data_IF_813862146034
#
_entry.id   IF_813862146034
#
_cell.length_a   1.000
_cell.length_b   1.000
_cell.length_c   1.000
_cell.angle_alpha   90.00
_cell.angle_beta   90.00
_cell.angle_gamma   90.00
#
_symmetry.space_group_name_H-M   'P 1'
#
loop_
_entity.id
_entity.type
_entity.pdbx_description
1 polymer ?
#
# COMPACT_ATOMS: atom_id res chain seq x y z
N UNK A 1 -9.21 3.92 -1.59
CA UNK A 1 -8.55 3.97 -2.64
C UNK A 1 -7.70 5.14 -3.24
N UNK A 2 -7.63 6.30 -3.76
CA UNK A 2 -7.12 7.13 -4.07
C UNK A 2 -6.11 7.65 -3.19
N UNK A 3 -6.14 7.55 -1.57
CA UNK A 3 -5.15 8.03 -0.93
C UNK A 3 -4.03 6.69 -0.33
N UNK A 4 -4.85 5.51 -0.78
CA UNK A 4 -3.83 4.59 -0.68
C UNK A 4 -2.98 4.54 -1.57
N UNK A 5 -2.51 4.96 -3.19
CA UNK A 5 -2.27 5.13 -4.11
C UNK A 5 -1.23 6.13 -4.05
N UNK A 6 -2.13 7.46 -3.67
CA UNK A 6 -1.41 8.69 -3.27
C UNK A 6 -0.49 8.46 -2.54
N UNK A 7 -0.18 7.58 -1.21
CA UNK A 7 0.85 7.37 -0.08
C UNK A 7 2.08 6.38 -0.53
N UNK A 8 1.52 5.43 -1.78
CA UNK A 8 2.73 4.42 -1.85
C UNK A 8 3.01 4.83 -3.49
N UNK A 9 2.85 6.31 -4.14
CA UNK A 9 3.32 7.15 -5.16
C UNK A 9 4.08 7.87 -4.53
N UNK A 10 4.04 8.44 -3.20
CA UNK A 10 5.17 9.38 -2.63
C UNK A 10 6.17 8.31 -2.06
N UNK A 11 5.46 7.23 -1.64
CA UNK A 11 6.87 6.20 -1.03
C UNK A 11 8.01 5.94 -2.50
N UNK A 12 7.29 5.20 -3.97
CA UNK A 12 8.20 4.76 -4.88
C UNK A 12 8.55 6.18 -5.54
N UNK A 13 8.34 6.97 -5.43
CA UNK A 13 8.68 8.01 -6.48
C UNK A 13 7.56 7.89 -7.93
N UNK A 14 6.90 6.95 -8.34
CA UNK A 14 6.20 5.91 -9.41
C UNK A 14 4.82 5.86 -9.00
N UNK A 15 4.45 6.75 -9.90
CA UNK A 15 2.51 6.38 -9.92
C UNK A 15 2.12 4.70 -10.31
N UNK A 16 2.73 4.50 -11.65
CA UNK A 16 2.82 3.32 -11.97
C UNK A 16 2.60 2.28 -10.92
N UNK A 17 4.08 2.36 -10.38
CA UNK A 17 4.07 1.33 -9.47
C UNK A 17 3.50 1.29 -8.85
N UNK A 18 2.87 2.27 -8.50
CA UNK A 18 2.19 2.37 -7.07
C UNK A 18 0.67 1.77 -7.33
N UNK A 19 0.30 2.18 -8.71
CA UNK A 19 -1.07 1.38 -9.35
C UNK A 19 -0.87 -0.50 -9.16
N UNK A 20 0.49 -0.22 -9.75
CA UNK A 20 0.80 -2.18 -9.84
C UNK A 20 0.39 -2.57 -8.62
N UNK A 21 1.40 -2.21 -7.68
CA UNK A 21 1.76 -3.09 -6.43
C UNK A 21 0.11 -2.94 -5.67
N UNK A 22 -0.91 -1.70 -5.78
CA UNK A 22 -2.05 -1.80 -4.91
C UNK A 22 -2.79 -3.05 -5.61
N UNK A 23 -2.80 -3.20 -6.85
CA UNK A 23 -4.02 -4.64 -7.73
C UNK A 23 -3.31 -5.69 -7.24
N UNK A 24 -1.54 -5.77 -7.45
CA UNK A 24 -1.15 -6.56 -8.13
C UNK A 24 -0.12 -7.98 -6.91
N UNK A 25 0.04 -6.42 -5.93
CA UNK A 25 1.28 -7.18 -5.24
C UNK A 25 0.68 -7.29 -4.01
N UNK A 26 0.47 -8.75 -3.09
CA UNK A 26 0.16 -9.51 -1.85
C UNK A 26 0.74 -9.07 -0.87
N UNK A 27 -0.10 -8.36 0.10
CA UNK A 27 1.09 -7.99 1.41
C UNK A 27 0.98 -9.25 2.62
N UNK A 28 2.48 -10.15 2.40
CA UNK A 28 2.18 -11.17 3.15
C UNK A 28 1.20 -10.63 5.05
N UNK A 29 1.88 -10.22 5.67
CA UNK A 29 1.13 -9.15 7.36
C UNK A 29 -0.18 -9.60 7.13
N UNK A 30 -0.94 -8.92 6.19
CA UNK A 30 -2.42 -8.98 5.72
C UNK A 30 -2.78 -10.18 5.22
N UNK A 31 -2.54 -11.57 5.52
CA UNK A 31 -3.08 -12.68 5.02
C UNK A 31 -2.88 -13.05 3.34
N UNK A 32 -1.56 -12.26 2.96
CA UNK A 32 -1.58 -11.82 1.49
C UNK A 32 -2.48 -11.84 0.43
N UNK A 33 -3.36 -10.53 0.98
CA UNK A 33 -4.42 -9.93 0.32
C UNK A 33 -3.84 -9.05 -0.21
N UNK A 34 -4.47 -8.38 -1.29
CA UNK A 34 -3.64 -6.61 -2.10
C UNK A 34 -3.77 -5.61 -1.54
N UNK A 35 -3.37 -4.68 -1.68
CA UNK A 35 -4.14 -3.30 -0.83
C UNK A 35 -4.93 -2.88 -1.63
N UNK A 36 -5.66 -3.45 -2.63
CA UNK A 36 -7.39 -3.18 -3.52
C UNK A 36 -8.05 -3.98 -2.23
N UNK A 37 -7.45 -5.27 -2.10
CA UNK A 37 -8.87 -6.24 -1.32
C UNK A 37 -8.93 -4.99 -0.10
N UNK A 38 -7.73 -5.31 0.48
CA UNK A 38 -8.00 -4.82 2.08
C UNK A 38 -8.94 -3.27 1.75
N UNK A 39 -8.71 -2.22 0.88
CA UNK A 39 -9.56 -1.20 0.63
C UNK A 39 -11.09 -1.69 0.53
N UNK A 40 -11.41 -2.79 -0.19
CA UNK A 40 -12.52 -2.98 -1.00
C UNK A 40 -13.20 -3.82 0.32
N UNK A 41 -12.05 -4.30 1.38
CA UNK A 41 -12.85 -4.69 2.67
C UNK A 41 -13.50 -3.83 3.91
N UNK A 42 -12.78 -2.16 3.27
CA UNK A 42 -13.15 -1.26 4.20
C UNK A 42 -11.58 -0.98 5.38
N UNK A 43 -10.59 -1.76 4.68
CA UNK A 43 -9.72 -1.82 5.77
C UNK A 43 -8.19 -1.05 5.34
N UNK A 44 -8.89 0.16 4.78
CA UNK A 44 -7.61 1.04 4.25
C UNK A 44 -7.18 1.80 5.23
N UNK A 45 -7.07 1.84 6.43
CA UNK A 45 -5.82 2.53 7.42
C UNK A 45 -4.88 1.17 7.44
N UNK A 46 -5.07 0.10 7.54
CA UNK A 46 -4.07 -1.07 7.45
C UNK A 46 -3.20 -0.85 6.35
N UNK A 47 -3.68 -0.37 5.45
CA UNK A 47 -3.01 -0.37 4.09
C UNK A 47 -2.17 0.76 4.47
N UNK A 48 -2.75 2.05 5.16
CA UNK A 48 -1.77 3.07 5.27
C UNK A 48 -0.98 3.11 6.22
N UNK A 49 -0.87 2.07 7.06
CA UNK A 49 -0.07 1.87 8.37
C UNK A 49 0.93 1.36 7.50
N UNK A 50 0.91 0.00 6.67
CA UNK A 50 1.56 -0.42 5.92
C UNK A 50 2.68 0.30 5.67
N UNK A 51 2.18 1.48 4.45
CA UNK A 51 3.05 2.28 3.67
C UNK A 51 4.05 3.28 4.41
N UNK A 52 3.41 3.37 6.02
CA UNK A 52 4.32 4.11 6.50
C UNK A 52 5.06 3.40 7.26
N UNK A 53 5.00 1.81 7.82
CA UNK A 53 6.07 1.34 8.12
C UNK A 53 7.06 0.98 7.33
N UNK A 54 6.53 0.63 6.11
CA UNK A 54 8.27 0.18 4.62
C UNK A 54 8.79 2.14 4.85
N UNK A 55 7.67 2.92 5.03
CA UNK A 55 8.65 4.32 4.45
C UNK A 55 9.90 4.68 6.00
N UNK A 56 9.25 4.20 7.25
CA UNK A 56 10.03 4.01 8.33
C UNK A 56 11.08 3.35 8.41
N UNK A 57 11.51 1.69 7.96
CA UNK A 57 12.12 0.77 7.71
C UNK A 57 12.85 1.38 6.55
N UNK A 58 12.41 1.97 5.33
CA UNK A 58 13.61 2.28 4.55
C UNK A 58 14.68 3.96 4.70
N UNK A 59 14.35 4.36 6.06
CA UNK A 59 14.78 5.65 6.60
C UNK A 59 15.95 4.98 7.61
N UNK A 60 15.99 3.83 8.19
CA UNK A 60 16.53 3.58 8.85
C UNK A 60 18.01 2.66 9.06
#
# INVERSE_FOLDING_TARGET
>A
MIKAISAAAELSGDLQKAIYWYRNEPIADYGHRTAAELVADGEIEAVLAYIRDLENGARG
#
